data_IF_900179232261
#
_entry.id   IF_900179232261
#
_cell.length_a   1.000
_cell.length_b   1.000
_cell.length_c   1.000
_cell.angle_alpha   90.00
_cell.angle_beta   90.00
_cell.angle_gamma   90.00
#
_symmetry.space_group_name_H-M   'P 1'
#
loop_
_entity.id
_entity.type
_entity.pdbx_description
1 polymer ?
#
# COMPACT_ATOMS: atom_id res chain seq x y z
N UNK A 1 35.99 -42.32 30.35
CA UNK A 1 34.79 -42.52 30.41
C UNK A 1 34.50 -41.36 29.57
N UNK A 2 34.17 -40.94 28.10
CA UNK A 2 33.60 -40.07 27.36
C UNK A 2 32.44 -40.08 26.92
N UNK A 3 31.35 -39.06 27.74
CA UNK A 3 30.12 -39.09 27.21
C UNK A 3 29.74 -38.01 25.94
N UNK A 4 29.72 -39.21 24.72
CA UNK A 4 29.36 -37.71 22.79
C UNK A 4 27.75 -38.25 23.20
N UNK A 5 27.36 -36.92 23.18
CA UNK A 5 25.90 -36.77 22.88
C UNK A 5 25.51 -36.29 21.69
N UNK A 6 24.54 -36.74 21.08
CA UNK A 6 24.63 -36.81 19.51
C UNK A 6 23.92 -35.19 18.77
N UNK A 7 25.39 -34.88 18.11
CA UNK A 7 24.91 -33.48 17.25
C UNK A 7 23.76 -34.08 16.04
N UNK A 8 23.69 -35.18 15.92
CA UNK A 8 22.92 -35.25 15.15
C UNK A 8 21.89 -35.17 14.62
N UNK A 9 20.82 -34.56 15.46
CA UNK A 9 19.19 -35.17 15.65
C UNK A 9 18.78 -33.31 14.75
N UNK A 10 19.49 -32.62 14.48
CA UNK A 10 18.78 -30.90 14.25
C UNK A 10 18.44 -30.41 12.94
N UNK A 11 19.18 -31.31 11.90
CA UNK A 11 19.26 -30.75 10.45
C UNK A 11 17.77 -31.32 9.42
N UNK A 12 17.24 -32.34 10.24
CA UNK A 12 15.79 -32.89 9.45
C UNK A 12 14.88 -31.84 9.61
N UNK A 13 14.75 -31.13 10.27
CA UNK A 13 13.59 -30.20 10.61
C UNK A 13 13.15 -28.69 9.95
N UNK A 14 14.07 -28.46 8.93
CA UNK A 14 14.20 -27.13 8.64
C UNK A 14 14.10 -27.19 6.89
N UNK A 15 13.19 -28.21 6.16
CA UNK A 15 12.79 -28.09 5.11
C UNK A 15 11.54 -28.05 4.96
N UNK A 16 10.57 -28.63 5.84
CA UNK A 16 9.79 -28.07 6.51
C UNK A 16 9.05 -26.64 6.36
N UNK A 17 9.53 -25.84 6.18
CA UNK A 17 9.37 -24.63 6.78
C UNK A 17 9.85 -23.35 5.88
N UNK A 18 9.89 -24.13 5.03
CA UNK A 18 10.61 -23.07 3.23
C UNK A 18 9.74 -21.71 3.38
N UNK A 19 8.12 -21.79 4.01
CA UNK A 19 7.40 -20.91 3.25
C UNK A 19 7.44 -19.29 3.74
N UNK A 20 7.89 -19.20 4.86
CA UNK A 20 8.09 -17.97 5.14
C UNK A 20 9.45 -17.24 5.00
N UNK A 21 9.28 -16.31 4.11
CA UNK A 21 11.01 -15.44 4.15
C UNK A 21 11.30 -14.95 5.12
N UNK A 22 10.32 -14.49 6.25
CA UNK A 22 10.41 -13.87 7.69
C UNK A 22 11.42 -14.42 8.15
N UNK A 23 11.36 -15.52 7.81
CA UNK A 23 12.08 -16.73 9.34
C UNK A 23 13.21 -16.51 9.22
N UNK A 24 14.19 -16.47 7.71
CA UNK A 24 15.39 -16.74 7.45
C UNK A 24 16.21 -15.20 8.02
N UNK A 25 15.49 -14.00 7.73
CA UNK A 25 15.74 -13.03 7.97
C UNK A 25 15.76 -12.63 9.62
N UNK A 26 15.24 -12.77 10.23
CA UNK A 26 14.60 -13.06 11.92
C UNK A 26 16.27 -13.80 13.01
N UNK A 27 15.95 -14.92 11.92
CA UNK A 27 17.54 -16.17 12.76
C UNK A 27 18.68 -15.25 11.91
N UNK A 28 19.09 -14.84 11.02
CA UNK A 28 20.28 -13.69 10.27
C UNK A 28 20.24 -12.80 10.99
N UNK A 29 19.29 -11.81 12.08
CA UNK A 29 19.55 -10.68 12.13
C UNK A 29 20.63 -10.67 13.45
N UNK A 30 21.24 -9.62 13.54
CA UNK A 30 22.44 -9.36 14.61
C UNK A 30 21.34 -9.34 16.31
N UNK A 31 19.89 -9.20 16.04
CA UNK A 31 19.45 -9.80 17.28
C UNK A 31 19.32 -10.90 17.58
N UNK A 32 19.03 -11.70 16.56
CA UNK A 32 19.03 -13.28 16.80
C UNK A 32 20.78 -13.98 17.75
N UNK A 33 21.67 -13.20 16.49
CA UNK A 33 23.06 -13.22 17.35
C UNK A 33 23.20 -13.24 18.97
N UNK A 34 22.73 -11.93 19.23
CA UNK A 34 22.99 -11.22 20.82
C UNK A 34 21.84 -12.36 21.51
N UNK A 35 20.78 -12.74 21.04
CA UNK A 35 19.88 -13.07 22.15
C UNK A 35 19.02 -14.21 21.20
N UNK A 36 19.86 -15.17 20.95
CA UNK A 36 18.65 -16.83 19.90
C UNK A 36 17.44 -17.02 20.89
N UNK A 37 17.85 -17.47 21.79
CA UNK A 37 16.38 -17.67 22.47
C UNK A 37 14.74 -17.12 23.17
N UNK A 38 15.27 -15.45 23.10
CA UNK A 38 14.31 -14.68 22.82
C UNK A 38 13.67 -14.28 21.31
N UNK A 39 14.45 -14.66 20.76
CA UNK A 39 14.59 -13.66 19.33
C UNK A 39 13.28 -15.20 18.89
N UNK A 40 13.27 -16.31 18.87
CA UNK A 40 12.60 -17.30 18.89
C UNK A 40 11.33 -17.30 19.62
N UNK A 41 11.74 -16.87 20.61
CA UNK A 41 10.34 -16.73 21.45
C UNK A 41 9.05 -16.14 20.64
N UNK A 42 9.79 -14.61 20.73
CA UNK A 42 9.08 -13.56 20.02
C UNK A 42 8.57 -13.90 18.65
N UNK A 43 9.21 -14.63 17.92
CA UNK A 43 9.26 -15.50 16.54
C UNK A 43 7.98 -16.20 16.54
N UNK A 44 7.69 -16.88 18.03
CA UNK A 44 6.28 -18.06 18.44
C UNK A 44 5.62 -17.18 18.57
N UNK A 45 5.46 -16.60 19.68
CA UNK A 45 4.81 -15.87 20.09
C UNK A 45 5.35 -14.03 20.34
N UNK A 46 4.30 -13.21 19.18
CA UNK A 46 5.00 -11.81 19.13
C UNK A 46 4.46 -11.29 20.37
N UNK A 47 4.86 -10.32 20.71
CA UNK A 47 4.78 -9.14 21.17
C UNK A 47 2.74 -8.32 20.74
N UNK A 48 2.37 -7.58 21.96
CA UNK A 48 1.03 -7.12 21.36
C UNK A 48 1.60 -6.21 20.51
N UNK A 49 1.10 -5.80 19.55
CA UNK A 49 1.87 -4.64 18.46
C UNK A 49 1.06 -3.23 19.66
N UNK A 50 0.02 -3.17 20.12
CA UNK A 50 -0.15 -1.64 20.57
C UNK A 50 0.92 -1.64 21.57
N UNK A 51 1.63 -2.77 22.19
CA UNK A 51 2.26 -2.64 23.19
C UNK A 51 3.91 -2.20 22.86
N UNK A 52 4.26 -2.77 21.54
CA UNK A 52 5.45 -2.32 20.72
C UNK A 52 4.83 -0.97 20.46
N UNK A 53 4.27 -0.70 19.59
CA UNK A 53 4.38 0.54 19.13
C UNK A 53 3.56 2.21 20.70
N UNK A 54 3.44 1.79 21.56
CA UNK A 54 2.92 2.81 22.87
C UNK A 54 4.62 2.77 23.95
N UNK A 55 5.70 1.68 23.23
CA UNK A 55 6.92 1.78 24.04
C UNK A 55 7.51 3.19 23.95
N UNK A 56 8.33 3.27 25.31
CA UNK A 56 9.19 4.27 25.85
C UNK A 56 10.08 4.20 26.46
N UNK A 57 11.06 3.82 26.17
CA UNK A 57 11.75 4.72 24.40
C UNK A 57 11.07 3.52 23.41
N UNK A 58 11.13 4.24 22.34
CA UNK A 58 10.71 4.06 20.81
C UNK A 58 11.27 2.51 20.56
N UNK A 59 10.36 1.63 20.07
CA UNK A 59 11.68 0.45 19.85
C UNK A 59 11.78 0.56 18.65
N UNK A 60 12.76 -0.40 18.01
CA UNK A 60 13.49 -0.21 16.76
C UNK A 60 12.30 -0.15 15.30
N UNK A 61 12.79 0.41 14.20
CA UNK A 61 11.99 0.85 13.36
C UNK A 61 11.06 -0.39 12.77
N UNK A 62 12.25 -1.55 12.65
CA UNK A 62 11.90 -2.96 12.55
C UNK A 62 10.61 -3.57 13.11
N UNK A 63 11.04 -3.57 14.08
CA UNK A 63 10.12 -4.20 15.28
C UNK A 63 8.29 -3.26 15.09
N UNK A 64 8.70 -2.11 15.01
CA UNK A 64 7.36 -1.02 14.73
C UNK A 64 6.78 -1.31 13.59
N UNK A 65 7.58 -1.93 12.38
CA UNK A 65 6.98 -2.26 11.25
C UNK A 65 6.28 -3.43 11.06
N UNK A 66 6.79 -4.21 11.61
CA UNK A 66 6.15 -5.57 11.87
C UNK A 66 4.65 -5.61 12.64
N UNK A 67 4.77 -4.74 13.83
CA UNK A 67 3.71 -4.43 14.24
C UNK A 67 2.54 -4.10 13.72
N UNK A 68 2.58 -2.93 13.39
CA UNK A 68 1.69 -2.50 12.34
C UNK A 68 1.26 -3.31 11.44
N UNK A 69 2.07 -4.10 10.78
CA UNK A 69 1.38 -5.10 10.01
C UNK A 69 0.38 -6.08 10.61
N UNK A 70 1.14 -6.43 11.96
CA UNK A 70 0.28 -7.23 12.56
C UNK A 70 -1.46 -6.94 13.44
N UNK A 71 -1.60 -5.38 13.63
CA UNK A 71 -2.56 -4.84 13.82
C UNK A 71 -3.95 -5.10 13.24
N UNK A 72 -4.81 -5.34 13.93
CA UNK A 72 -6.22 -5.25 13.55
C UNK A 72 -7.22 -4.34 13.99
N UNK A 73 -8.25 -4.33 13.74
CA UNK A 73 -9.26 -2.87 13.62
C UNK A 73 -9.78 -3.45 15.06
N UNK A 74 -8.99 -2.58 16.03
CA UNK A 74 -9.75 -2.30 17.46
C UNK A 74 -11.00 -3.03 17.93
N UNK A 75 -12.12 -1.78 16.89
CA UNK A 75 -13.51 -2.02 17.45
C UNK A 75 -14.44 -3.93 16.66
N UNK A 76 -14.03 -4.69 15.76
CA UNK A 76 -14.24 -5.35 15.11
C UNK A 76 -13.39 -6.72 15.83
N UNK A 77 -12.41 -6.59 16.95
CA UNK A 77 -12.25 -7.43 17.50
C UNK A 77 -12.24 -6.92 19.47
N UNK A 78 -12.95 -6.64 20.02
CA UNK A 78 -13.56 -6.23 20.89
C UNK A 78 -12.71 -5.12 21.92
N UNK A 79 -12.26 -4.48 21.35
CA UNK A 79 -11.58 -3.17 22.12
C UNK A 79 -12.62 -1.84 22.08
N UNK A 80 -12.03 -1.05 22.49
CA UNK A 80 -12.74 0.52 22.88
C UNK A 80 -12.44 1.84 21.83
N UNK A 81 -13.65 2.33 21.60
CA UNK A 81 -13.60 3.78 21.00
C UNK A 81 -12.20 4.03 20.82
N UNK A 82 -11.63 4.23 22.26
CA UNK A 82 -10.84 5.08 22.25
C UNK A 82 -9.35 4.15 21.85
N UNK A 83 -9.04 3.05 21.74
CA UNK A 83 -8.36 2.88 21.44
C UNK A 83 -8.15 2.41 19.75
N UNK A 84 -9.20 2.38 19.34
CA UNK A 84 -9.29 2.85 17.75
C UNK A 84 -8.55 4.60 17.35
N UNK A 85 -9.17 4.77 18.03
CA UNK A 85 -9.09 6.88 18.11
C UNK A 85 -7.49 6.38 18.05
N UNK A 86 -6.76 6.14 18.93
CA UNK A 86 -5.77 6.17 19.19
C UNK A 86 -4.68 5.72 18.09
N UNK A 87 -5.27 4.40 17.39
CA UNK A 87 -4.37 3.26 16.82
C UNK A 87 -4.58 4.16 15.21
N UNK A 88 -5.70 5.36 14.78
CA UNK A 88 -5.82 5.64 13.89
C UNK A 88 -4.81 6.81 13.50
N UNK A 89 -4.91 7.67 14.61
CA UNK A 89 -3.45 8.57 15.05
C UNK A 89 -1.98 8.07 14.74
N UNK A 90 -1.89 7.40 15.27
CA UNK A 90 -0.69 6.82 15.06
C UNK A 90 -0.45 6.32 14.04
N UNK A 91 -1.02 5.49 13.54
CA UNK A 91 -0.71 5.02 12.03
C UNK A 91 -0.65 6.42 10.97
N UNK A 92 -1.75 7.63 11.11
CA UNK A 92 -2.35 8.26 10.17
C UNK A 92 -0.29 9.49 10.79
N UNK A 93 0.20 9.37 11.95
CA UNK A 93 1.07 10.11 12.00
C UNK A 93 2.24 9.02 11.45
N UNK A 94 2.64 7.89 11.20
CA UNK A 94 3.32 7.08 10.49
C UNK A 94 3.60 7.19 9.21
N UNK A 95 2.67 7.17 8.47
CA UNK A 95 2.11 7.17 7.31
C UNK A 95 2.09 8.28 6.51
N UNK A 96 2.18 9.68 7.13
CA UNK A 96 2.22 11.35 6.52
C UNK A 96 3.24 11.80 7.01
N UNK A 97 4.32 11.33 8.17
CA UNK A 97 5.22 12.20 8.68
C UNK A 97 6.82 11.04 9.36
N UNK A 98 6.37 9.86 8.99
CA UNK A 98 7.44 9.10 9.86
C UNK A 98 8.45 9.56 8.67
N UNK A 99 9.76 9.60 9.43
CA UNK A 99 11.11 9.22 8.63
C UNK A 99 11.67 8.40 8.15
N UNK A 100 11.01 7.17 8.12
CA UNK A 100 11.11 6.01 7.67
C UNK A 100 10.49 5.55 6.89
N UNK A 101 11.03 5.27 5.64
CA UNK A 101 10.03 4.91 4.21
C UNK A 101 9.33 3.88 4.61
N UNK A 102 9.90 3.00 5.54
CA UNK A 102 9.60 1.27 5.92
C UNK A 102 8.12 1.32 6.62
N UNK A 103 8.34 2.38 7.44
CA UNK A 103 7.52 2.89 8.80
C UNK A 103 5.65 3.26 7.82
N UNK A 104 6.08 4.34 6.82
CA UNK A 104 5.26 4.62 6.06
C UNK A 104 4.19 3.62 4.88
N UNK A 105 5.18 3.05 4.46
CA UNK A 105 3.85 1.76 3.97
C UNK A 105 3.89 0.58 4.80
N UNK A 106 4.50 0.02 5.59
CA UNK A 106 3.75 -0.61 7.21
C UNK A 106 2.47 0.15 7.51
N UNK A 107 2.35 1.17 7.08
CA UNK A 107 1.16 2.10 8.41
C UNK A 107 -0.04 2.32 6.92
N UNK A 108 0.58 2.64 5.86
CA UNK A 108 -0.58 2.62 4.51
C UNK A 108 -1.11 0.96 4.71
N UNK A 109 -0.39 0.08 4.60
CA UNK A 109 -0.73 -1.29 4.46
C UNK A 109 -1.82 -1.93 5.45
N UNK A 110 -1.74 -1.25 6.85
CA UNK A 110 -2.59 -1.23 8.01
C UNK A 110 -3.68 -0.84 7.96
N UNK A 111 -4.21 0.84 7.44
CA UNK A 111 -4.78 1.58 7.34
C UNK A 111 -5.58 0.95 6.16
N UNK A 112 -5.47 0.34 5.03
CA UNK A 112 -5.62 -0.32 3.97
C UNK A 112 -6.87 -1.61 4.19
N UNK A 113 -6.27 -2.61 5.48
CA UNK A 113 -7.30 -3.60 6.17
C UNK A 113 -8.82 -2.46 7.26
N UNK A 114 -8.26 -1.52 7.28
CA UNK A 114 -9.09 -0.65 8.30
C UNK A 114 -10.56 -0.29 7.78
N UNK A 115 -11.38 -0.27 8.55
CA UNK A 115 -12.68 -0.30 7.58
C UNK A 115 -13.27 0.95 8.41
N UNK A 116 -12.76 1.79 9.02
CA UNK A 116 -12.82 3.23 9.50
C UNK A 116 -12.79 4.11 8.94
N UNK A 117 -14.24 5.05 8.55
CA UNK A 117 -13.91 6.19 7.57
C UNK A 117 -13.05 6.85 6.98
N UNK A 118 -12.33 7.17 8.42
CA UNK A 118 -11.23 8.11 8.41
C UNK A 118 -9.78 8.03 7.35
N UNK A 119 -9.75 6.25 7.25
CA UNK A 119 -8.31 5.74 6.57
C UNK A 119 -7.85 6.62 5.41
N UNK A 120 -9.50 6.34 4.50
CA UNK A 120 -9.12 7.09 3.39
C UNK A 120 -9.18 8.35 3.46
N UNK A 121 -9.20 9.32 4.16
CA UNK A 121 -8.60 10.61 4.15
C UNK A 121 -7.03 10.69 4.76
N UNK A 122 -6.80 10.12 5.41
CA UNK A 122 -5.40 9.38 5.62
C UNK A 122 -4.15 9.36 4.85
N UNK A 123 -4.86 8.18 3.92
CA UNK A 123 -3.83 7.42 2.81
C UNK A 123 -4.22 8.75 1.61
N UNK A 124 -4.88 9.44 1.35
CA UNK A 124 -4.66 10.58 0.61
C UNK A 124 -4.18 11.44 1.09
N UNK A 125 -3.76 12.01 1.96
CA UNK A 125 -2.91 12.79 2.66
C UNK A 125 -1.49 12.17 2.84
N UNK A 126 -1.10 10.77 2.81
CA UNK A 126 -0.37 10.24 2.63
C UNK A 126 0.24 9.89 1.06
N UNK A 127 -0.24 10.34 0.68
CA UNK A 127 -0.01 10.34 -0.94
C UNK A 127 0.22 12.09 -1.33
N UNK A 128 0.52 13.26 -1.08
CA UNK A 128 0.64 14.47 -1.03
C UNK A 128 1.59 14.52 -0.38
N UNK A 129 2.28 13.63 0.55
CA UNK A 129 3.13 13.80 1.72
C UNK A 129 4.42 13.12 1.62
N UNK A 130 4.18 11.75 0.23
CA UNK A 130 4.92 10.87 0.01
C UNK A 130 6.53 11.48 -0.43
N UNK A 131 6.90 12.67 -0.56
CA UNK A 131 8.08 13.02 -0.57
C UNK A 131 8.76 12.97 0.73
N UNK A 132 8.61 13.17 1.48
CA UNK A 132 8.88 12.56 2.79
C UNK A 132 9.67 14.45 3.71
N UNK A 133 9.10 15.17 3.13
CA UNK A 133 9.99 16.25 3.48
C UNK A 133 8.30 16.69 4.92
N UNK A 134 9.51 16.98 5.93
CA UNK A 134 8.35 17.76 7.17
C UNK A 134 8.53 18.99 6.64
N UNK A 135 7.84 19.78 6.74
CA UNK A 135 7.16 21.35 6.97
C UNK A 135 8.14 21.66 7.76
N UNK A 136 8.82 21.57 8.98
CA UNK A 136 9.37 22.32 9.58
C UNK A 136 10.52 22.03 9.71
N UNK A 137 11.27 20.87 8.94
CA UNK A 137 12.76 21.56 8.00
C UNK A 137 12.67 22.40 7.55
N UNK A 138 12.70 23.81 8.27
CA UNK A 138 13.10 24.73 8.11
C UNK A 138 14.22 25.03 7.82
N UNK A 139 15.13 24.48 6.79
CA UNK A 139 16.70 24.92 6.92
C UNK A 139 17.14 26.37 6.85
N UNK A 140 17.80 26.45 8.12
CA UNK A 140 18.07 27.97 8.79
C UNK A 140 19.00 28.56 7.72
N UNK A 141 18.86 29.42 7.47
CA UNK A 141 19.70 29.83 6.08
C UNK A 141 20.68 30.99 6.47
N UNK A 142 20.82 30.84 7.42
CA UNK A 142 22.22 31.74 8.03
C UNK A 142 23.21 31.59 7.24
N UNK A 143 22.99 32.33 6.12
CA UNK A 143 24.37 32.56 5.20
C UNK A 143 25.71 33.30 5.59
N UNK A 144 26.23 32.34 5.79
CA UNK A 144 27.97 33.19 6.45
C UNK A 144 28.65 33.42 5.49
N UNK A 145 28.88 34.62 4.79
CA UNK A 145 29.65 35.36 3.96
C UNK A 145 31.09 34.76 3.55
N UNK A 146 31.22 34.51 2.58
CA UNK A 146 32.41 33.26 2.14
C UNK A 146 32.12 31.87 2.47
N UNK A 147 31.63 31.20 2.83
CA UNK A 147 31.59 29.81 2.99
C UNK A 147 31.19 29.31 1.78
N UNK A 148 31.64 27.93 1.63
CA UNK A 148 31.28 27.47 0.57
C UNK A 148 29.70 26.62 0.40
N UNK A 149 28.86 27.17 -0.88
CA UNK A 149 28.03 26.85 -1.08
C UNK A 149 27.37 25.24 -0.23
N UNK A 150 26.61 25.25 0.55
CA UNK A 150 26.21 24.01 0.92
C UNK A 150 25.73 23.03 0.28
N UNK A 151 26.19 21.62 0.75
CA UNK A 151 26.30 20.95 -0.34
C UNK A 151 24.41 20.55 -0.31
N UNK A 152 23.77 20.42 -0.80
CA UNK A 152 22.28 20.24 -0.79
C UNK A 152 22.17 19.34 -0.13
N UNK A 153 21.71 18.63 1.18
CA UNK A 153 21.79 17.21 1.67
C UNK A 153 19.90 17.40 0.98
N UNK A 154 19.29 16.69 -0.15
CA UNK A 154 17.88 15.69 -0.24
C UNK A 154 17.21 15.80 0.76
N UNK A 155 16.26 16.98 1.05
CA UNK A 155 15.54 16.73 1.80
C UNK A 155 14.07 16.03 1.43
N UNK A 156 14.00 14.53 1.79
CA UNK A 156 12.97 13.78 1.51
C UNK A 156 13.75 12.79 0.49
N UNK A 157 12.30 11.68 0.69
CA UNK A 157 12.95 10.42 -0.33
C UNK A 157 13.78 10.63 -1.47
N UNK A 158 14.27 9.37 -2.04
CA UNK A 158 14.53 8.98 -3.17
C UNK A 158 13.08 9.08 -4.20
N UNK A 159 12.90 9.82 -5.24
CA UNK A 159 12.18 9.43 -6.38
C UNK A 159 11.32 8.15 -6.58
N UNK A 160 12.31 7.12 -6.38
CA UNK A 160 11.63 5.86 -6.68
C UNK A 160 10.95 5.71 -5.28
N UNK A 161 11.30 6.10 -4.44
CA UNK A 161 10.85 5.10 -3.40
C UNK A 161 9.23 6.52 -2.68
N UNK A 162 8.97 7.20 -3.21
CA UNK A 162 8.26 8.88 -3.13
C UNK A 162 7.11 7.55 -4.59
N UNK A 163 7.50 7.24 -5.81
CA UNK A 163 6.76 6.40 -6.45
C UNK A 163 5.83 5.20 -5.62
N UNK A 164 7.10 4.55 -5.20
CA UNK A 164 6.54 3.47 -4.71
C UNK A 164 5.62 3.57 -3.25
N UNK A 165 5.88 4.58 -2.79
CA UNK A 165 4.50 4.99 -1.90
C UNK A 165 3.19 5.00 -2.26
N UNK A 166 3.58 6.44 -3.01
CA UNK A 166 2.43 6.63 -4.22
C UNK A 166 1.50 5.69 -4.45
N UNK A 167 1.98 4.71 -5.23
CA UNK A 167 1.52 3.63 -6.14
C UNK A 167 1.13 2.32 -4.72
N UNK A 168 1.49 2.69 -3.71
CA UNK A 168 1.12 1.54 -2.44
C UNK A 168 -0.11 2.80 -1.95
N UNK A 169 -0.46 3.50 -2.04
CA UNK A 169 -1.33 4.63 -0.88
C UNK A 169 -2.63 4.59 -2.13
N UNK A 170 -2.31 4.42 -3.75
CA UNK A 170 -3.10 4.24 -4.73
C UNK A 170 -4.18 2.93 -4.87
N UNK A 171 -3.34 1.99 -4.73
CA UNK A 171 -3.72 0.27 -4.46
C UNK A 171 -4.68 0.06 -3.37
N UNK A 172 -3.95 0.25 -1.99
CA UNK A 172 -4.53 0.59 -0.86
C UNK A 172 -6.05 1.51 -0.90
N UNK A 173 -6.38 2.34 -1.68
CA UNK A 173 -7.35 3.05 -1.82
C UNK A 173 -8.42 2.69 -2.40
N UNK A 174 -8.02 1.42 -3.58
CA UNK A 174 -8.74 0.78 -4.44
C UNK A 174 -9.18 -0.29 -3.97
N UNK A 175 -8.46 -0.63 -3.17
CA UNK A 175 -8.82 -2.02 -2.20
C UNK A 175 -10.26 -1.73 -1.89
N UNK A 176 -9.88 -0.57 -0.61
CA UNK A 176 -11.04 -0.24 0.23
C UNK A 176 -12.35 0.27 -0.33
N UNK A 177 -11.93 0.61 -1.92
CA UNK A 177 -13.39 0.62 -2.49
C UNK A 177 -14.54 1.94 -1.43
N UNK A 178 -14.06 2.59 -1.31
CA UNK A 178 -14.75 3.53 -0.81
C UNK A 178 -15.37 4.83 -1.85
N UNK A 179 -16.21 5.29 -1.98
CA UNK A 179 -17.12 6.24 -3.14
C UNK A 179 -16.22 7.43 -2.81
N UNK A 180 -15.61 7.83 -1.73
CA UNK A 180 -15.03 9.33 -2.13
C UNK A 180 -13.62 8.99 -2.65
N UNK A 181 -12.75 8.08 -2.71
CA UNK A 181 -11.83 8.12 -2.94
C UNK A 181 -11.99 7.70 -4.88
N UNK A 182 -12.95 7.37 -5.40
CA UNK A 182 -12.82 7.48 -6.51
C UNK A 182 -13.04 8.45 -7.22
N UNK A 183 -12.75 10.10 -6.95
CA UNK A 183 -13.01 11.09 -7.67
C UNK A 183 -11.37 11.29 -7.75
N UNK A 184 -10.70 10.78 -6.61
CA UNK A 184 -9.06 11.17 -6.55
C UNK A 184 -8.19 9.92 -7.25
N UNK A 185 -8.80 8.70 -7.13
CA UNK A 185 -8.34 7.55 -8.17
C UNK A 185 -8.45 8.34 -9.52
N UNK A 186 -9.93 8.71 -9.81
CA UNK A 186 -9.79 9.40 -11.74
C UNK A 186 -9.12 10.48 -11.56
N UNK A 187 -8.70 11.23 -10.97
CA UNK A 187 -7.87 12.57 -11.15
C UNK A 187 -6.62 12.23 -11.26
N UNK A 188 -5.62 11.14 -10.28
CA UNK A 188 -4.64 10.76 -10.73
C UNK A 188 -4.64 10.05 -12.35
N UNK A 189 -5.57 9.13 -12.19
CA UNK A 189 -5.63 7.89 -13.44
C UNK A 189 -5.45 9.14 -14.48
N UNK A 190 -6.28 10.16 -14.69
CA UNK A 190 -6.14 11.08 -15.95
C UNK A 190 -5.45 12.42 -16.23
N UNK A 191 -4.21 12.29 -14.84
CA UNK A 191 -3.33 13.38 -15.27
C UNK A 191 -2.10 12.92 -15.97
N UNK A 192 -2.69 13.72 -17.32
CA UNK A 192 -1.77 13.43 -18.25
C UNK A 192 -1.09 14.66 -18.37
N UNK A 193 -0.44 15.06 -17.36
CA UNK A 193 1.16 16.23 -17.54
C UNK A 193 1.69 16.09 -18.55
N UNK A 194 1.11 17.23 -19.66
CA UNK A 194 1.95 17.22 -20.72
C UNK A 194 3.47 18.17 -20.05
N UNK A 195 4.18 17.65 -20.38
CA UNK A 195 5.75 17.88 -20.78
C UNK A 195 6.54 18.97 -20.15
N UNK A 196 6.99 18.85 -18.67
CA UNK A 196 7.38 19.70 -17.69
C UNK A 196 7.88 18.73 -16.69
N UNK A 197 8.79 17.66 -17.02
CA UNK A 197 9.83 17.02 -16.14
C UNK A 197 10.06 15.76 -16.75
N UNK A 198 12.00 15.79 -16.42
CA UNK A 198 12.86 14.55 -16.41
C UNK A 198 12.04 13.44 -15.95
N UNK A 199 10.97 13.51 -15.25
CA UNK A 199 10.26 12.17 -14.55
C UNK A 199 9.07 11.60 -15.20
N UNK A 200 9.08 11.00 -16.26
CA UNK A 200 7.74 10.73 -17.40
C UNK A 200 7.56 8.86 -16.78
N UNK A 201 8.25 7.97 -16.16
CA UNK A 201 7.96 6.97 -15.83
C UNK A 201 7.00 6.76 -14.38
N UNK A 202 7.50 7.39 -13.41
CA UNK A 202 6.84 7.29 -11.98
C UNK A 202 5.58 7.79 -11.99
N UNK A 203 5.32 8.69 -12.96
CA UNK A 203 3.94 9.22 -12.89
C UNK A 203 3.24 8.18 -13.50
N UNK A 204 3.55 7.62 -14.71
CA UNK A 204 2.78 5.96 -15.53
C UNK A 204 2.52 5.32 -14.42
N UNK A 205 3.87 4.90 -13.84
CA UNK A 205 3.52 3.67 -12.80
C UNK A 205 2.14 3.91 -11.34
N UNK A 206 2.02 5.33 -10.71
CA UNK A 206 0.83 5.71 -10.43
C UNK A 206 -0.14 5.79 -10.53
N UNK A 207 -0.25 6.32 -12.16
CA UNK A 207 -1.47 6.34 -12.98
C UNK A 207 -2.47 4.45 -13.39
N UNK A 208 -1.72 3.67 -13.97
CA UNK A 208 -1.72 2.49 -13.98
C UNK A 208 -2.25 1.93 -12.61
N UNK A 209 -1.41 2.00 -11.33
CA UNK A 209 -2.41 1.31 -10.15
C UNK A 209 -3.72 2.38 -9.88
N UNK A 210 -3.72 3.27 -9.93
CA UNK A 210 -5.06 4.47 -10.20
C UNK A 210 -6.09 3.89 -11.32
N UNK A 211 -5.75 3.25 -12.02
CA UNK A 211 -6.70 2.38 -12.91
C UNK A 211 -7.15 1.06 -12.29
N UNK A 212 -5.66 0.22 -11.90
CA UNK A 212 -6.35 -0.80 -11.19
C UNK A 212 -7.52 -0.82 -10.62
N UNK A 213 -7.01 0.64 -9.12
CA UNK A 213 -7.58 0.67 -8.22
C UNK A 213 -9.05 1.05 -8.51
N UNK A 214 -9.58 2.04 -9.21
CA UNK A 214 -11.03 1.73 -10.19
C UNK A 214 -11.42 0.74 -10.45
N UNK A 215 -10.54 0.09 -11.15
CA UNK A 215 -11.15 -1.23 -11.50
C UNK A 215 -11.74 -2.21 -10.39
N UNK A 216 -10.73 -2.21 -9.33
CA UNK A 216 -11.34 -2.72 -7.65
C UNK A 216 -13.07 -1.92 -6.99
N UNK A 217 -12.82 -0.99 -7.46
CA UNK A 217 -14.23 -0.15 -6.60
C UNK A 217 -15.22 -0.61 -7.34
N UNK A 218 -16.38 -1.34 -6.84
CA UNK A 218 -17.42 -1.96 -7.44
C UNK A 218 -18.15 -0.77 -7.07
N UNK A 219 -18.31 0.30 -7.89
CA UNK A 219 -19.68 1.32 -7.63
C UNK A 219 -19.80 1.68 -8.84
N UNK A 220 -20.82 2.51 -9.12
CA UNK A 220 -20.93 3.09 -10.80
C UNK A 220 -20.19 4.35 -11.04
N UNK A 221 -19.80 4.96 -9.99
CA UNK A 221 -18.91 6.44 -10.58
C UNK A 221 -17.50 5.48 -11.25
N UNK A 222 -17.26 4.60 -10.34
CA UNK A 222 -15.74 3.34 -10.80
C UNK A 222 -16.20 3.27 -12.37
N UNK A 223 -17.33 3.02 -12.84
CA UNK A 223 -17.49 2.16 -14.27
C UNK A 223 -17.32 3.76 -15.03
N UNK A 224 -18.05 4.92 -14.39
CA UNK A 224 -17.92 6.24 -15.17
C UNK A 224 -16.46 6.42 -15.40
N UNK A 225 -15.79 6.44 -14.29
CA UNK A 225 -14.12 7.47 -14.21
C UNK A 225 -13.49 6.34 -15.38
N UNK A 226 -13.53 5.21 -14.95
CA UNK A 226 -12.61 4.43 -15.85
C UNK A 226 -13.05 4.67 -17.57
N UNK A 227 -14.41 4.34 -18.33
CA UNK A 227 -14.69 4.81 -19.46
C UNK A 227 -14.00 6.70 -19.83
N UNK A 228 -14.33 7.83 -18.57
CA UNK A 228 -14.11 8.67 -18.85
C UNK A 228 -11.68 8.96 -19.14
N UNK A 229 -11.50 8.06 -18.52
CA UNK A 229 -10.05 7.59 -18.45
C UNK A 229 -9.81 6.87 -20.01
N UNK A 230 -10.67 6.24 -20.08
CA UNK A 230 -10.37 5.37 -21.29
C UNK A 230 -10.20 6.23 -22.40
N UNK A 231 -11.51 7.24 -22.70
CA UNK A 231 -11.59 8.43 -23.35
C UNK A 231 -10.17 9.69 -23.60
N UNK A 232 -9.90 9.73 -22.63
CA UNK A 232 -9.23 11.01 -22.31
C UNK A 232 -7.32 10.47 -23.09
N UNK A 233 -7.04 9.14 -22.86
CA UNK A 233 -5.89 8.44 -23.22
C UNK A 233 -5.99 7.69 -24.41
N UNK A 234 -7.05 7.66 -25.32
CA UNK A 234 -7.20 6.97 -26.39
C UNK A 234 -6.20 7.81 -27.76
N UNK A 235 -5.57 7.33 -27.59
CA UNK A 235 -4.32 7.09 -28.86
C UNK A 235 -3.17 7.66 -28.18
N UNK A 236 -3.31 8.21 -26.61
CA UNK A 236 -1.64 8.24 -26.04
C UNK A 236 -0.98 7.37 -25.12
N UNK A 237 -1.99 6.86 -24.37
CA UNK A 237 -1.65 5.75 -23.81
C UNK A 237 -1.85 4.09 -23.21
N UNK A 238 -1.43 3.10 -24.47
CA UNK A 238 -2.61 1.83 -24.62
C UNK A 238 -2.37 1.02 -23.11
N UNK A 239 -1.55 1.20 -22.32
CA UNK A 239 -1.24 0.47 -21.38
C UNK A 239 -2.30 0.92 -20.76
N UNK A 240 -2.44 2.20 -20.44
CA UNK A 240 -3.83 2.73 -19.71
C UNK A 240 -5.48 2.73 -20.13
N UNK A 241 -5.00 2.85 -20.71
CA UNK A 241 -6.43 1.99 -22.40
C UNK A 241 -6.39 0.67 -22.19
N UNK A 242 -5.72 -0.08 -22.34
CA UNK A 242 -6.29 -1.27 -22.02
C UNK A 242 -6.21 -1.63 -20.84
N UNK A 243 -5.61 -1.21 -19.60
CA UNK A 243 -6.11 -1.61 -18.19
C UNK A 243 -7.35 -1.22 -17.71
N UNK A 244 -7.88 -0.05 -18.40
CA UNK A 244 -8.96 0.55 -17.98
C UNK A 244 -9.97 -0.32 -18.70
N UNK A 245 -9.99 -0.68 -19.31
CA UNK A 245 -11.05 -1.50 -20.36
C UNK A 245 -11.28 -2.84 -19.63
N UNK A 246 -9.96 -3.58 -19.15
CA UNK A 246 -9.78 -4.75 -18.19
C UNK A 246 -10.75 -4.55 -16.91
N UNK A 247 -10.44 -3.08 -16.18
CA UNK A 247 -11.55 -2.82 -15.21
C UNK A 247 -12.77 -2.65 -15.82
N UNK A 248 -13.64 -1.78 -16.57
CA UNK A 248 -14.81 -1.82 -17.40
C UNK A 248 -15.20 -2.96 -17.64
N UNK A 249 -14.57 -4.08 -17.88
CA UNK A 249 -15.07 -5.69 -18.15
C UNK A 249 -15.31 -6.48 -17.10
N UNK A 250 -14.47 -5.85 -15.91
CA UNK A 250 -14.23 -6.50 -14.75
C UNK A 250 -15.61 -5.97 -14.01
N UNK A 251 -15.87 -5.16 -13.84
CA UNK A 251 -16.79 -4.03 -13.04
C UNK A 251 -17.97 -4.50 -13.85
N UNK A 252 -18.49 -4.33 -15.15
CA UNK A 252 -19.51 -4.49 -15.53
C UNK A 252 -20.48 -6.23 -16.13
N UNK A 253 -19.22 -6.85 -16.48
CA UNK A 253 -18.67 -8.22 -16.74
C UNK A 253 -19.64 -8.13 -18.47
N UNK A 254 -19.47 -6.72 -19.61
CA UNK A 254 -19.32 -6.90 -20.83
C UNK A 254 -18.15 -7.19 -21.31
N UNK A 255 -18.07 -7.57 -22.21
CA UNK A 255 -16.72 -8.17 -23.21
C UNK A 255 -17.44 -7.53 -24.99
N UNK A 256 -16.85 -6.06 -24.47
CA UNK A 256 -17.02 -5.20 -25.52
C UNK A 256 -16.03 -4.92 -26.21
N UNK A 257 -15.65 -4.44 -27.19
CA UNK A 257 -14.09 -3.77 -27.67
C UNK A 257 -13.51 -2.35 -26.94
N UNK A 258 -12.41 -2.61 -26.93
CA UNK A 258 -11.85 -1.15 -26.13
C UNK A 258 -11.75 0.12 -26.84
N UNK A 259 -13.30 0.01 -27.48
CA UNK A 259 -13.59 1.49 -28.25
C UNK A 259 -14.09 2.10 -26.80
N UNK A 260 -13.76 3.27 -26.68
CA UNK A 260 -14.38 4.29 -25.81
C UNK A 260 -16.00 5.05 -26.22
N UNK A 261 -16.44 4.84 -27.41
CA UNK A 261 -17.70 5.08 -28.21
C UNK A 261 -18.77 4.05 -27.39
N UNK A 262 -18.49 3.37 -27.61
CA UNK A 262 -19.24 1.64 -27.01
C UNK A 262 -19.07 1.93 -25.52
N UNK A 263 -18.24 2.30 -24.95
CA UNK A 263 -18.25 1.91 -23.48
C UNK A 263 -18.51 3.31 -22.92
N UNK A 264 -19.01 4.75 -23.42
CA UNK A 264 -19.53 5.38 -23.44
C UNK A 264 -21.46 5.43 -23.15
N UNK A 265 -21.88 4.51 -24.79
CA UNK A 265 -23.20 4.11 -24.70
C UNK A 265 -23.14 3.39 -23.66
N UNK A 266 -22.82 2.33 -23.49
CA UNK A 266 -22.92 1.44 -22.04
C UNK A 266 -22.70 2.76 -20.50
N UNK A 267 -22.29 3.55 -20.21
CA UNK A 267 -22.34 4.03 -18.92
C UNK A 267 -23.46 4.96 -19.40
N UNK A 268 -23.85 5.48 -20.48
CA UNK A 268 -25.60 6.35 -20.42
C UNK A 268 -26.71 5.66 -20.39
N UNK A 269 -26.14 3.80 -20.81
CA UNK A 269 -27.48 3.28 -20.42
C UNK A 269 -27.86 2.85 -19.19
N UNK A 270 -26.50 3.03 -18.33
CA UNK A 270 -26.71 2.73 -16.86
C UNK A 270 -26.48 1.48 -16.42
N UNK A 271 -25.32 1.54 -16.70
CA UNK A 271 -24.29 -0.03 -16.36
C UNK A 271 -24.34 -0.46 -14.97
N UNK A 272 -25.08 -1.76 -15.69
CA UNK A 272 -25.23 -2.17 -13.93
C UNK A 272 -23.50 -3.37 -13.53
N UNK A 273 -23.67 -2.71 -12.56
CA UNK A 273 -22.29 -3.45 -11.79
C UNK A 273 -22.38 -4.76 -11.10
N UNK A 274 -21.35 -5.88 -12.04
CA UNK A 274 -21.57 -7.03 -11.59
C UNK A 274 -21.02 -7.26 -9.99
N UNK A 275 -22.23 -8.24 -9.23
CA UNK A 275 -22.06 -8.27 -7.71
C UNK A 275 -20.82 -8.90 -7.60
N UNK A 276 -20.20 -8.99 -6.60
CA UNK A 276 -19.02 -9.55 -6.16
C UNK A 276 -18.73 -10.87 -6.70
N UNK A 277 -17.80 -11.80 -7.16
CA UNK A 277 -18.06 -13.09 -7.35
C UNK A 277 -18.30 -13.76 -5.81
N UNK A 278 -18.92 -14.59 -5.76
CA UNK A 278 -18.87 -15.27 -4.04
C UNK A 278 -17.75 -16.26 -4.33
N UNK A 279 -17.14 -16.90 -3.15
CA UNK A 279 -16.05 -17.80 -2.46
C UNK A 279 -16.20 -19.01 -3.73
N UNK A 280 -17.53 -19.47 -3.62
CA UNK A 280 -17.68 -20.63 -5.31
C UNK A 280 -17.42 -20.23 -6.46
N UNK A 281 -17.76 -19.01 -6.66
CA UNK A 281 -18.04 -18.36 -8.25
C UNK A 281 -16.87 -18.44 -8.50
N UNK A 282 -15.48 -17.77 -7.45
CA UNK A 282 -14.34 -18.07 -7.40
C UNK A 282 -13.21 -19.26 -7.78
N UNK A 283 -13.90 -19.85 -7.06
CA UNK A 283 -13.73 -21.76 -6.90
C UNK A 283 -13.72 -22.16 -8.72
N UNK A 284 -15.23 -22.25 -8.42
CA UNK A 284 -15.53 -22.75 -10.21
C UNK A 284 -15.16 -21.97 -11.17
N UNK A 285 -14.65 -20.57 -11.33
CA UNK A 285 -13.82 -19.89 -12.14
C UNK A 285 -12.39 -20.22 -12.48
N UNK A 286 -11.87 -20.57 -11.39
CA UNK A 286 -10.82 -21.24 -11.07
C UNK A 286 -10.29 -22.53 -11.67
N UNK A 287 -11.49 -23.55 -11.35
CA UNK A 287 -11.31 -24.82 -12.01
C UNK A 287 -11.80 -25.00 -13.55
N UNK A 288 -12.88 -24.28 -13.52
CA UNK A 288 -13.40 -24.24 -15.11
C UNK A 288 -13.08 -23.50 -16.39
N UNK A 289 -12.46 -22.04 -15.71
CA UNK A 289 -11.76 -20.85 -16.65
C UNK A 289 -13.30 -20.14 -16.64
N UNK A 290 -12.99 -18.84 -16.59
CA UNK A 290 -14.21 -17.82 -16.94
C UNK A 290 -15.58 -18.20 -17.81
N UNK A 291 -16.20 -18.10 -17.62
CA UNK A 291 -17.03 -18.22 -18.41
C UNK A 291 -17.20 -17.49 -20.09
#
# INVERSE_FOLDING_TARGET
MLRVLPIAGVVGTCVALTGCASTLDTVTSRTFRSSPFDTTVKMVRPEDPLVVLRANPPRSGDDRAKAMLRLQEPLTNGGSQADQDEMIDTLARAATSDPSPVLRLSAIEALARFQDQRAAGVLMLAYQNAHGRSEDATVPTARVPGARPPLAVPTGFAPDTVTTIRCRVVESLGRGGRPETIAFLASIAGSSAPGQGPEGSEDRDVRLAAVRGLGQCRHPEAVTALAQVMTAEHGKDAAVVGRAHDGLVNLTGQRIPADPARWNQVVQAGATVVPEPNVVDRAVNWVLGPP
#
